data_IF_051228916684
#
_entry.id   IF_051228916684
#
_cell.length_a   1.000
_cell.length_b   1.000
_cell.length_c   1.000
_cell.angle_alpha   90.00
_cell.angle_beta   90.00
_cell.angle_gamma   90.00
#
_symmetry.space_group_name_H-M   'P 1'
#
loop_
_entity.id
_entity.type
_entity.pdbx_description
1 polymer ?
#
# COMPACT_ATOMS: atom_id res chain seq x y z
N UNK A 1 -3.93 0.09 5.47
CA UNK A 1 -4.07 0.48 4.22
C UNK A 1 -5.22 -0.22 3.44
N UNK A 2 -4.81 -1.49 3.32
CA UNK A 2 -5.94 -2.09 2.13
C UNK A 2 -7.41 -2.32 2.63
N UNK A 3 -7.98 -2.25 3.49
CA UNK A 3 -9.28 -2.47 4.10
C UNK A 3 -10.10 -0.70 3.94
N UNK A 4 -9.04 0.63 4.32
CA UNK A 4 -9.50 1.98 3.93
C UNK A 4 -9.55 2.16 2.55
N UNK A 5 -8.49 1.39 1.55
CA UNK A 5 -8.95 1.50 0.27
C UNK A 5 -10.10 1.10 -0.41
N UNK A 6 -10.47 -0.26 0.39
CA UNK A 6 -12.18 -0.72 -0.14
C UNK A 6 -13.02 -0.05 0.21
N UNK A 7 -12.83 0.65 1.74
CA UNK A 7 -13.90 1.70 1.98
C UNK A 7 -13.88 2.95 1.44
N UNK A 8 -12.88 3.52 0.84
CA UNK A 8 -12.79 4.50 0.04
C UNK A 8 -13.27 4.15 -1.19
N UNK A 9 -13.05 3.10 -1.69
CA UNK A 9 -13.86 2.38 -3.25
C UNK A 9 -15.13 2.68 -3.03
N UNK A 10 -15.81 2.09 -2.02
CA UNK A 10 -17.25 1.53 -1.79
C UNK A 10 -17.80 3.33 -1.99
N UNK A 11 -17.58 3.96 -0.67
CA UNK A 11 -17.71 5.52 -0.94
C UNK A 11 -18.25 6.48 -1.66
N UNK A 12 -16.97 6.24 -2.24
CA UNK A 12 -16.27 7.43 -3.11
C UNK A 12 -16.46 7.31 -4.80
N UNK A 13 -16.05 5.93 -4.75
CA UNK A 13 -16.44 5.51 -6.48
C UNK A 13 -17.40 4.50 -7.09
N UNK A 14 -18.46 4.07 -5.69
CA UNK A 14 -19.51 3.37 -5.95
C UNK A 14 -18.88 1.74 -6.19
N UNK A 15 -17.70 1.73 -6.00
CA UNK A 15 -17.25 0.02 -5.88
C UNK A 15 -18.30 -0.45 -5.48
N UNK A 16 -18.66 -1.80 -6.34
CA UNK A 16 -20.12 -2.86 -5.25
C UNK A 16 -18.81 -4.04 -5.25
N UNK A 17 -18.76 -4.31 -3.80
CA UNK A 17 -18.39 -5.81 -4.05
C UNK A 17 -19.08 -7.38 -3.73
N UNK A 18 -18.56 -8.05 -4.31
CA UNK A 18 -19.44 -9.28 -4.41
C UNK A 18 -19.35 -10.18 -3.20
N UNK A 19 -19.95 -11.32 -2.93
CA UNK A 19 -20.38 -11.52 -1.73
C UNK A 19 -18.94 -12.38 -1.16
N UNK A 20 -18.40 -13.15 -2.08
CA UNK A 20 -16.38 -13.73 -1.76
C UNK A 20 -15.59 -12.53 -1.03
N UNK A 21 -16.12 -11.43 -1.86
CA UNK A 21 -15.33 -10.08 -1.63
C UNK A 21 -15.35 -9.68 -0.13
N UNK A 22 -16.52 -9.55 0.49
CA UNK A 22 -16.79 -9.30 1.44
C UNK A 22 -16.39 -10.28 2.35
N UNK A 23 -16.52 -11.41 2.51
CA UNK A 23 -15.78 -12.64 3.32
C UNK A 23 -14.25 -12.31 3.68
N UNK A 24 -13.81 -11.86 2.43
CA UNK A 24 -12.09 -11.24 1.91
C UNK A 24 -11.91 -10.41 2.75
N UNK A 25 -12.86 -8.88 2.77
CA UNK A 25 -12.88 -7.84 3.78
C UNK A 25 -13.05 -8.04 5.03
N UNK A 26 -14.05 -9.31 5.74
CA UNK A 26 -14.15 -9.85 6.71
C UNK A 26 -13.46 -9.96 7.60
N UNK A 27 -12.42 -11.38 6.82
CA UNK A 27 -10.90 -12.06 7.57
C UNK A 27 -10.26 -11.00 7.43
N UNK A 28 -9.47 -10.02 6.56
CA UNK A 28 -8.71 -8.84 6.96
C UNK A 28 -9.10 -8.25 8.25
N UNK A 29 -10.72 -7.52 8.09
CA UNK A 29 -10.45 -6.42 9.35
C UNK A 29 -10.16 -7.55 10.39
N UNK A 30 -10.57 -8.84 10.57
CA UNK A 30 -10.68 -9.51 11.55
C UNK A 30 -8.93 -9.87 12.06
N UNK A 31 -8.25 -10.17 10.98
CA UNK A 31 -6.89 -9.98 11.33
C UNK A 31 -6.06 -8.76 11.77
N UNK A 32 -6.61 -7.81 11.39
CA UNK A 32 -5.99 -6.40 11.46
C UNK A 32 -6.51 -6.13 13.07
N UNK A 33 -8.53 -6.77 13.53
CA UNK A 33 -8.18 -6.29 14.94
C UNK A 33 -7.40 -7.40 15.78
N UNK A 34 -7.19 -8.29 15.70
CA UNK A 34 -6.72 -9.18 16.12
C UNK A 34 -5.10 -8.88 16.26
N UNK A 35 -4.60 -7.80 15.42
CA UNK A 35 -3.10 -7.27 15.53
C UNK A 35 -2.94 -6.09 16.37
N UNK A 36 -4.53 -5.54 16.45
CA UNK A 36 -4.42 -3.74 16.93
C UNK A 36 -5.13 -4.35 18.37
N UNK A 37 -5.39 -5.30 18.77
CA UNK A 37 -5.63 -5.68 20.42
C UNK A 37 -4.30 -6.49 21.13
N UNK A 38 -3.47 -6.94 20.24
CA UNK A 38 -2.36 -7.26 20.98
C UNK A 38 -1.12 -6.26 20.86
N UNK A 39 -1.30 -5.14 19.66
CA UNK A 39 -0.60 -4.05 20.43
C UNK A 39 -0.51 -2.96 21.34
N UNK A 40 -1.90 -3.09 22.26
CA UNK A 40 -2.59 -2.81 23.01
C UNK A 40 -2.41 -1.21 23.47
N UNK A 41 -1.68 -0.38 22.02
CA UNK A 41 -2.43 1.20 22.42
C UNK A 41 -2.80 1.27 20.51
N UNK A 42 -3.37 2.30 20.62
CA UNK A 42 -3.68 3.02 19.45
C UNK A 42 -2.55 3.48 18.55
N UNK A 43 -2.86 2.33 17.32
CA UNK A 43 -0.75 3.05 16.62
C UNK A 43 -1.93 4.28 15.43
N UNK A 44 -1.35 5.27 16.44
CA UNK A 44 -2.14 6.94 15.85
C UNK A 44 -1.42 6.94 14.01
N UNK A 45 0.18 7.38 14.07
CA UNK A 45 1.06 6.94 12.82
C UNK A 45 0.48 6.07 12.27
N UNK A 46 0.33 5.13 12.23
CA UNK A 46 -0.08 3.66 11.40
C UNK A 46 -1.41 4.03 10.58
N UNK A 47 -2.32 4.74 11.29
CA UNK A 47 -3.62 5.02 11.01
C UNK A 47 -4.03 6.05 10.07
N UNK A 48 -3.04 7.03 10.27
CA UNK A 48 -2.78 8.47 9.98
C UNK A 48 -2.22 7.99 8.65
N UNK A 49 -0.99 7.20 8.64
CA UNK A 49 -0.38 7.15 7.03
C UNK A 49 -1.12 6.03 6.08
N UNK A 50 -2.30 4.85 6.68
CA UNK A 50 -3.15 4.37 6.11
C UNK A 50 -4.26 5.38 5.53
N UNK A 51 -4.68 5.87 5.99
CA UNK A 51 -5.80 7.26 5.74
C UNK A 51 -5.61 7.93 4.50
N UNK A 52 -3.99 8.47 4.93
CA UNK A 52 -3.12 9.48 4.01
C UNK A 52 -2.66 8.72 2.48
N UNK A 53 -2.76 7.34 2.87
CA UNK A 53 -2.15 6.31 1.07
C UNK A 53 -3.85 5.80 0.83
N UNK A 54 -4.24 5.74 1.13
CA UNK A 54 -6.14 5.80 0.85
C UNK A 54 -6.40 6.73 0.21
N UNK A 55 -6.71 7.85 0.96
CA UNK A 55 -6.92 9.11 -0.15
C UNK A 55 -5.90 9.78 -1.05
N UNK A 56 -4.83 9.35 -0.64
CA UNK A 56 -3.98 9.05 -1.97
C UNK A 56 -4.10 8.53 -3.39
N UNK A 57 -4.24 6.86 -3.13
CA UNK A 57 -4.97 6.79 -4.05
C UNK A 57 -6.33 6.83 -4.77
N UNK A 58 -7.00 6.74 -4.02
CA UNK A 58 -8.51 7.77 -4.33
C UNK A 58 -8.50 9.23 -5.03
N UNK A 59 -7.27 9.97 -5.16
CA UNK A 59 -7.25 11.17 -5.33
C UNK A 59 -6.32 10.60 -6.63
N UNK A 60 -5.45 9.89 -7.21
CA UNK A 60 -5.18 9.67 -8.39
C UNK A 60 -5.75 8.71 -9.37
N UNK A 61 -7.02 7.86 -8.49
CA UNK A 61 -7.88 7.41 -9.53
C UNK A 61 -8.84 8.28 -10.00
N UNK A 62 -9.26 9.91 -9.15
CA UNK A 62 -9.90 10.65 -9.89
C UNK A 62 -9.71 11.71 -10.69
N UNK A 63 -8.03 11.81 -10.59
CA UNK A 63 -7.87 13.00 -11.46
C UNK A 63 -7.47 12.40 -12.83
N UNK A 64 -7.34 11.10 -12.96
CA UNK A 64 -6.92 10.33 -14.26
C UNK A 64 -6.04 10.70 -15.04
N UNK A 65 -4.50 11.41 -14.60
CA UNK A 65 -3.32 11.61 -14.93
C UNK A 65 -2.65 10.22 -15.22
N UNK A 66 -1.42 10.16 -16.14
CA UNK A 66 -0.89 9.28 -16.46
C UNK A 66 -0.15 9.29 -15.26
N UNK A 67 0.73 7.87 -14.56
CA UNK A 67 1.46 7.68 -13.67
C UNK A 67 2.52 8.69 -13.81
N UNK A 68 3.22 8.95 -15.04
CA UNK A 68 5.19 9.52 -15.00
C UNK A 68 4.19 11.09 -14.91
N UNK A 69 3.32 11.50 -15.23
CA UNK A 69 2.97 12.93 -15.65
C UNK A 69 2.81 13.43 -14.02
N UNK A 70 2.02 12.79 -13.32
CA UNK A 70 1.12 13.30 -12.24
C UNK A 70 2.47 12.68 -11.26
N UNK A 71 2.70 11.99 -11.11
CA UNK A 71 3.95 11.82 -10.12
C UNK A 71 5.45 13.16 -10.50
N UNK A 72 5.75 13.49 -11.44
CA UNK A 72 6.34 14.32 -11.58
C UNK A 72 6.06 15.54 -11.17
N UNK A 73 4.73 15.54 -11.49
CA UNK A 73 4.17 17.42 -10.73
C UNK A 73 3.94 16.99 -9.41
N UNK A 74 3.65 15.77 -8.67
CA UNK A 74 3.19 16.30 -7.56
C UNK A 74 4.82 16.35 -6.87
N UNK A 75 6.38 15.57 -7.41
CA UNK A 75 7.60 15.66 -6.66
C UNK A 75 7.74 17.28 -7.10
N UNK A 76 7.68 17.77 -8.28
CA UNK A 76 7.65 19.16 -8.57
C UNK A 76 7.20 20.15 -7.83
N UNK A 77 6.19 20.33 -7.14
CA UNK A 77 5.37 20.92 -6.45
C UNK A 77 5.79 20.60 -4.72
N UNK A 78 6.35 19.52 -4.24
CA UNK A 78 7.22 19.56 -3.45
C UNK A 78 8.26 19.56 -3.16
N UNK A 79 9.33 19.58 -4.13
CA UNK A 79 10.48 19.94 -4.10
C UNK A 79 10.93 21.48 -3.45
N UNK A 80 10.22 22.33 -3.52
CA UNK A 80 10.54 23.91 -2.70
C UNK A 80 10.57 23.95 -1.52
N UNK A 81 9.14 22.80 -0.77
CA UNK A 81 8.91 22.43 0.30
C UNK A 81 9.85 21.03 0.63
N UNK A 82 10.67 20.47 0.31
CA UNK A 82 11.29 19.70 0.81
C UNK A 82 12.81 20.62 0.64
N UNK A 83 13.17 21.24 0.06
CA UNK A 83 14.35 21.81 0.10
C UNK A 83 14.39 23.23 0.92
N UNK A 84 13.17 23.50 1.37
CA UNK A 84 13.31 24.69 2.64
C UNK A 84 13.69 23.82 3.81
N UNK A 85 12.51 22.75 4.08
CA UNK A 85 12.49 21.95 4.89
C UNK A 85 14.15 21.71 5.22
N UNK A 86 14.85 21.40 4.58
CA UNK A 86 16.11 20.55 4.48
C UNK A 86 17.64 21.80 4.73
N UNK A 87 17.34 22.59 3.95
CA UNK A 87 18.03 24.15 3.97
C UNK A 87 17.97 24.96 5.45
N UNK A 88 16.79 24.80 5.85
CA UNK A 88 16.37 25.75 7.11
C UNK A 88 15.60 24.90 8.21
N UNK A 89 15.30 24.20 8.10
CA UNK A 89 14.77 23.28 9.20
C UNK A 89 15.40 22.05 9.87
N UNK A 90 15.80 21.14 8.74
CA UNK A 90 16.36 20.45 9.51
C UNK A 90 17.67 20.21 10.38
N UNK A 91 17.61 20.13 11.48
CA UNK A 91 18.84 19.98 12.49
C UNK A 91 19.06 18.43 12.70
N UNK A 92 19.51 18.02 11.32
CA UNK A 92 20.44 16.42 11.70
C UNK A 92 21.57 16.22 11.40
N UNK A 93 22.41 15.43 11.54
CA UNK A 93 24.27 14.90 11.40
C UNK A 93 23.65 14.73 9.96
N UNK A 94 22.80 14.06 8.89
CA UNK A 94 23.14 13.72 8.03
C UNK A 94 22.43 14.83 7.02
N UNK A 95 21.89 15.68 7.35
CA UNK A 95 21.21 16.76 6.66
C UNK A 95 22.30 17.54 5.58
N UNK A 96 23.40 18.06 5.84
CA UNK A 96 24.38 18.18 5.33
C UNK A 96 25.54 17.00 4.76
N UNK A 97 24.86 17.84 3.07
CA UNK A 97 25.69 16.30 2.14
C UNK A 97 27.18 16.64 2.07
N UNK A 98 27.29 17.83 2.57
CA UNK A 98 29.02 18.36 2.27
C UNK A 98 29.52 17.63 3.28
N UNK A 99 28.88 17.17 4.51
CA UNK A 99 29.91 16.46 5.61
C UNK A 99 29.67 15.06 5.32
N UNK A 100 28.60 14.98 4.57
CA UNK A 100 28.43 13.02 4.41
C UNK A 100 29.68 12.43 3.88
N UNK A 101 29.81 11.15 4.24
CA UNK A 101 30.83 10.01 3.60
C UNK A 101 29.84 9.78 2.00
N UNK A 102 30.94 9.81 0.97
CA UNK A 102 30.04 9.67 -0.33
C UNK A 102 29.16 8.74 -0.35
N UNK A 103 29.46 7.43 0.24
CA UNK A 103 28.74 5.97 -0.01
C UNK A 103 26.79 6.36 1.15
N UNK A 104 27.20 7.52 1.67
CA UNK A 104 25.78 7.82 2.45
C UNK A 104 25.16 8.88 1.72
N UNK A 105 25.65 9.63 0.93
CA UNK A 105 25.16 10.40 -0.28
C UNK A 105 24.67 9.78 -1.20
N UNK A 106 25.48 8.60 -1.70
CA UNK A 106 24.91 7.91 -3.18
C UNK A 106 23.84 6.93 -2.54
N UNK A 107 23.89 6.49 -1.13
CA UNK A 107 22.63 5.91 -0.55
C UNK A 107 21.12 6.41 -0.66
N UNK A 108 21.53 8.24 -0.58
CA UNK A 108 20.75 8.81 -0.55
C UNK A 108 19.76 8.69 -1.34
N UNK A 109 20.57 9.26 -2.45
CA UNK A 109 20.33 9.67 -3.92
C UNK A 109 19.55 8.30 -4.68
N UNK A 110 20.70 7.02 -3.53
CA UNK A 110 19.90 5.90 -4.78
C UNK A 110 18.37 5.97 -4.32
N UNK A 111 17.87 5.82 -3.00
CA UNK A 111 16.70 5.81 -1.71
C UNK A 111 16.02 6.46 -2.72
N UNK A 112 15.78 7.34 -3.41
CA UNK A 112 14.98 8.37 -4.33
C UNK A 112 14.21 7.78 -5.38
N UNK A 113 15.46 7.01 -6.23
CA UNK A 113 15.58 6.23 -7.35
C UNK A 113 14.43 4.70 -7.26
N UNK A 114 15.05 3.99 -6.18
CA UNK A 114 14.57 3.02 -5.83
C UNK A 114 12.98 3.01 -5.04
N UNK A 115 12.43 4.23 -4.27
CA UNK A 115 11.29 4.51 -3.90
C UNK A 115 10.50 4.73 -5.00
N UNK A 116 10.61 5.59 -6.31
CA UNK A 116 10.26 6.21 -7.72
C UNK A 116 9.71 5.07 -8.20
N UNK A 117 10.53 3.64 -8.33
CA UNK A 117 9.60 2.58 -9.19
C UNK A 117 8.67 2.36 -8.65
N UNK A 118 8.15 1.57 -7.22
CA UNK A 118 7.04 1.33 -7.15
C UNK A 118 5.83 2.15 -6.72
N UNK A 119 6.74 3.42 -6.30
CA UNK A 119 5.26 4.52 -6.61
C UNK A 119 4.45 4.52 -8.38
N UNK A 120 5.35 4.43 -9.12
CA UNK A 120 4.91 4.44 -10.51
C UNK A 120 3.54 3.29 -10.49
N UNK A 121 4.85 2.32 -10.23
CA UNK A 121 3.71 0.66 -10.32
C UNK A 121 2.62 1.29 -9.41
N UNK A 122 2.26 1.63 -8.13
CA UNK A 122 1.82 1.77 -8.01
C UNK A 122 0.21 2.66 -8.24
N UNK A 123 0.80 4.31 -8.69
CA UNK A 123 -0.38 5.28 -9.34
C UNK A 123 -0.43 4.67 -10.11
N UNK A 124 -0.05 3.69 -11.61
CA UNK A 124 -0.40 3.05 -13.04
C UNK A 124 -1.25 2.07 -12.28
N UNK A 125 -1.23 0.85 -11.34
CA UNK A 125 -2.48 0.46 -11.26
C UNK A 125 -3.49 1.07 -10.55
N UNK A 126 -3.41 1.95 -9.57
CA UNK A 126 -4.67 2.98 -8.98
C UNK A 126 -5.41 3.57 -10.00
N UNK A 127 -5.01 4.20 -11.05
CA UNK A 127 -5.86 4.45 -12.20
C UNK A 127 -6.48 3.19 -13.33
N UNK A 128 -5.77 2.20 -13.01
CA UNK A 128 -6.71 0.94 -14.05
C UNK A 128 -7.20 0.14 -13.44
N UNK A 129 -7.32 0.04 -11.81
CA UNK A 129 -7.90 -1.03 -11.12
C UNK A 129 -8.91 -0.51 -9.98
N UNK A 130 -9.36 -1.70 -10.19
CA UNK A 130 -10.42 -1.11 -8.72
C UNK A 130 -9.61 -0.90 -7.31
N UNK A 131 -10.06 0.33 -6.65
CA UNK A 131 -9.54 0.70 -5.79
C UNK A 131 -9.51 -0.42 -4.62
N UNK A 132 -10.83 -1.58 -4.65
CA UNK A 132 -10.78 -2.49 -3.43
C UNK A 132 -9.52 -3.51 -4.11
N UNK A 133 -9.47 -3.77 -5.29
CA UNK A 133 -8.57 -4.79 -5.66
C UNK A 133 -7.40 -3.87 -5.53
N UNK A 134 -7.10 -2.97 -5.74
CA UNK A 134 -5.68 -2.29 -5.45
C UNK A 134 -5.27 -2.77 -3.71
N UNK A 135 -6.43 -2.22 -3.19
CA UNK A 135 -6.41 -2.45 -1.47
C UNK A 135 -5.80 -3.75 -1.20
N UNK A 136 -6.11 -5.08 -2.14
CA UNK A 136 -5.98 -6.76 -1.36
C UNK A 136 -4.75 -6.86 -2.12
N UNK A 137 -4.27 -5.95 -2.75
CA UNK A 137 -2.51 -6.33 -3.51
C UNK A 137 -1.57 -5.67 -2.83
N UNK A 138 -1.80 -4.50 -2.14
CA UNK A 138 -0.72 -4.30 -0.58
C UNK A 138 -1.00 -5.01 0.35
N UNK A 139 -1.45 -6.13 0.33
CA UNK A 139 -1.20 -6.94 1.50
C UNK A 139 -0.11 -8.09 0.99
N UNK A 140 0.57 -7.74 -0.11
CA UNK A 140 1.75 -8.38 -0.37
C UNK A 140 3.24 -8.02 0.52
N UNK A 141 2.85 -6.92 0.30
CA UNK A 141 4.55 -5.81 0.85
C UNK A 141 4.14 -6.24 2.41
N UNK A 142 3.32 -6.42 3.49
CA UNK A 142 3.59 -6.88 4.62
C UNK A 142 3.66 -8.08 4.66
N UNK A 143 3.29 -9.06 3.81
CA UNK A 143 3.63 -10.82 3.79
C UNK A 143 4.95 -10.67 3.68
N UNK A 144 5.85 -10.18 2.78
CA UNK A 144 7.37 -10.12 2.30
C UNK A 144 7.90 -9.05 3.33
N UNK A 145 7.62 -8.44 3.34
CA UNK A 145 8.55 -7.85 5.06
C UNK A 145 8.63 -8.92 5.87
N UNK A 146 7.15 -9.78 6.36
CA UNK A 146 7.14 -10.77 7.48
C UNK A 146 8.11 -12.07 7.06
N UNK A 147 8.10 -12.44 6.06
CA UNK A 147 8.89 -13.42 5.83
C UNK A 147 10.54 -12.92 5.61
N UNK A 148 10.38 -11.65 5.47
CA UNK A 148 12.26 -11.40 5.21
C UNK A 148 12.54 -11.15 7.05
N UNK A 149 11.83 -10.13 7.91
CA UNK A 149 11.80 -10.09 8.82
C UNK A 149 12.15 -12.09 9.57
N UNK A 150 11.17 -12.20 9.68
CA UNK A 150 11.58 -14.33 10.48
C UNK A 150 12.57 -14.91 9.03
N UNK A 151 12.85 -15.19 8.33
CA UNK A 151 13.47 -16.26 7.74
C UNK A 151 14.81 -15.68 7.44
N UNK A 152 15.29 -14.17 7.42
CA UNK A 152 16.88 -13.44 7.68
C UNK A 152 17.06 -12.97 8.73
N UNK A 153 16.61 -11.90 9.32
CA UNK A 153 16.44 -11.25 10.56
C UNK A 153 16.15 -12.33 11.44
N UNK A 154 15.73 -13.38 11.82
CA UNK A 154 15.59 -14.36 12.68
C UNK A 154 14.33 -14.08 14.03
N UNK A 155 13.78 -12.58 13.71
CA UNK A 155 12.62 -11.89 14.40
C UNK A 155 11.93 -13.61 15.35
N UNK A 156 11.37 -13.52 16.41
CA UNK A 156 10.65 -14.31 17.50
C UNK A 156 8.92 -14.21 16.28
N UNK A 157 8.97 -15.15 15.69
CA UNK A 157 7.14 -16.00 15.55
C UNK A 157 6.24 -16.00 16.56
N UNK A 158 5.82 -15.14 16.59
CA UNK A 158 4.90 -15.16 18.18
C UNK A 158 3.31 -15.67 17.33
N UNK A 159 2.62 -16.14 18.41
CA UNK A 159 1.27 -16.86 17.82
C UNK A 159 0.38 -15.58 17.30
N UNK A 160 0.76 -14.21 17.70
CA UNK A 160 -0.11 -13.57 17.30
C UNK A 160 -0.35 -12.75 15.87
N UNK A 161 1.03 -13.05 15.59
CA UNK A 161 1.03 -12.87 14.27
C UNK A 161 0.93 -14.08 13.46
N UNK A 162 1.29 -14.98 13.94
CA UNK A 162 0.74 -16.08 12.95
C UNK A 162 -0.32 -15.97 12.59
N UNK A 163 -1.20 -15.90 13.78
CA UNK A 163 -2.92 -16.11 13.33
C UNK A 163 -3.09 -14.58 12.72
N UNK A 164 -3.15 -13.63 13.02
CA UNK A 164 -2.81 -12.56 12.00
C UNK A 164 -2.95 -12.91 10.41
N UNK A 165 -1.52 -12.94 10.39
CA UNK A 165 -0.77 -13.23 9.22
C UNK A 165 -2.41 -14.41 8.25
N UNK A 166 -2.64 -15.53 9.29
CA UNK A 166 -3.34 -16.41 8.48
C UNK A 166 -4.60 -16.18 8.14
N UNK A 167 -4.82 -15.26 8.82
CA UNK A 167 -6.17 -14.04 8.60
C UNK A 167 -6.67 -13.26 6.93
N UNK A 168 -5.10 -12.91 6.97
CA UNK A 168 -4.65 -11.92 5.66
C UNK A 168 -4.22 -12.55 4.36
N UNK A 169 -3.89 -13.65 4.79
CA UNK A 169 -3.77 -15.10 3.73
C UNK A 169 -4.88 -15.34 3.13
N UNK A 170 -5.89 -15.98 4.01
CA UNK A 170 -6.82 -16.45 3.61
C UNK A 170 -8.09 -15.30 3.50
N UNK A 171 -7.51 -14.03 3.38
CA UNK A 171 -8.57 -13.06 2.84
C UNK A 171 -7.71 -13.19 1.47
N UNK A 172 -6.78 -12.77 1.09
CA UNK A 172 -6.26 -12.82 -0.12
C UNK A 172 -6.66 -14.28 -1.45
N UNK A 173 -6.40 -15.16 -0.41
CA UNK A 173 -7.20 -16.15 -1.23
C UNK A 173 -8.53 -16.16 -1.91
N UNK A 174 -9.29 -15.72 -0.69
CA UNK A 174 -10.66 -16.23 -0.88
C UNK A 174 -10.86 -14.60 -2.32
N UNK A 175 -10.51 -13.62 -1.99
CA UNK A 175 -10.25 -12.63 -2.70
C UNK A 175 -9.38 -13.02 -4.34
N UNK A 176 -8.28 -13.90 -4.23
CA UNK A 176 -7.86 -13.87 -5.39
C UNK A 176 -8.42 -15.48 -6.20
N UNK A 177 -9.42 -16.40 -5.93
CA UNK A 177 -10.46 -17.13 -5.92
C UNK A 177 -11.63 -16.31 -6.59
N UNK A 178 -11.92 -15.42 -6.16
CA UNK A 178 -12.73 -14.77 -6.70
C UNK A 178 -12.64 -13.80 -8.03
N UNK A 179 -11.69 -13.28 -8.10
CA UNK A 179 -11.37 -12.75 -9.09
C UNK A 179 -11.06 -13.39 -10.29
N UNK A 180 -10.44 -14.73 -10.49
CA UNK A 180 -9.83 -15.64 -11.44
C UNK A 180 -11.25 -16.10 -11.56
N UNK A 181 -11.70 -16.37 -10.83
CA UNK A 181 -13.25 -17.03 -11.36
C UNK A 181 -14.51 -16.23 -12.37
N UNK A 182 -14.35 -14.93 -11.54
CA UNK A 182 -15.43 -14.33 -12.59
C UNK A 182 -14.74 -13.58 -13.75
N UNK A 183 -13.44 -13.45 -14.11
CA UNK A 183 -12.90 -13.32 -15.42
C UNK A 183 -12.79 -14.35 -16.58
N UNK A 184 -12.93 -15.94 -15.32
CA UNK A 184 -13.24 -17.29 -17.01
C UNK A 184 -14.69 -17.16 -17.28
N UNK A 185 -15.68 -16.28 -15.63
CA UNK A 185 -17.03 -16.22 -16.71
C UNK A 185 -17.67 -15.41 -17.63
N UNK A 186 -16.54 -14.14 -17.87
CA UNK A 186 -16.57 -13.17 -18.42
C UNK A 186 -16.37 -13.62 -19.83
N UNK A 187 -14.93 -14.28 -19.53
CA UNK A 187 -14.52 -14.22 -21.30
C UNK A 187 -15.19 -15.55 -22.26
N UNK A 188 -15.62 -16.39 -21.21
CA UNK A 188 -16.76 -17.41 -21.03
C UNK A 188 -17.98 -16.99 -22.16
N UNK A 189 -18.50 -15.99 -21.91
CA UNK A 189 -19.89 -15.10 -22.06
C UNK A 189 -19.34 -14.61 -23.26
N UNK A 190 -17.87 -13.89 -23.71
CA UNK A 190 -17.82 -13.08 -24.46
C UNK A 190 -17.62 -14.09 -25.95
N UNK A 191 -17.10 -15.10 -25.73
CA UNK A 191 -16.77 -16.51 -26.78
C UNK A 191 -18.58 -17.06 -27.48
N UNK A 192 -19.53 -16.65 -26.54
CA UNK A 192 -20.56 -17.27 -26.94
C UNK A 192 -21.28 -16.02 -27.58
N UNK A 193 -21.64 -14.78 -27.69
CA UNK A 193 -22.14 -13.69 -28.51
C UNK A 193 -21.08 -13.68 -29.73
#
# INVERSE_FOLDING_TARGET
NPLINVLLGMLFLGERLRRLQWCAVALAAVGVLIQLIAFGSIPIVAIALAFSFGFYGLLRKKVSLEAQTGLFIETLVMLPLAATYLLFIADSPTSDLSMNPMQLNLLLVAAGVITTIPLLCFTGAATRLKLSTLGFFQYIGPSLMFLLAVLIYGEAFTSDKAVTFAFIWGALVVFSFDGLSNNKKNKQAKQKN
#
